data_IF_241304763074
#
_entry.id   IF_241304763074
#
_cell.length_a   1.000
_cell.length_b   1.000
_cell.length_c   1.000
_cell.angle_alpha   90.00
_cell.angle_beta   90.00
_cell.angle_gamma   90.00
#
_symmetry.space_group_name_H-M   'P 1'
#
loop_
_entity.id
_entity.type
_entity.pdbx_description
1 polymer ?
#
# COMPACT_ATOMS: atom_id res chain seq x y z
N UNK A 1 -10.07 2.02 -5.35
CA UNK A 1 -9.45 3.25 -5.82
C UNK A 1 -9.45 4.12 -5.46
N UNK A 2 -9.54 5.19 -5.14
CA UNK A 2 -9.86 6.75 -5.53
C UNK A 2 -9.64 7.44 -6.99
N UNK A 3 -10.14 7.99 -7.92
CA UNK A 3 -10.27 9.01 -8.77
C UNK A 3 -9.17 9.37 -9.02
N UNK A 4 -8.70 10.13 -7.99
CA UNK A 4 -7.23 11.00 -8.07
C UNK A 4 -6.06 10.08 -7.73
N UNK A 5 -6.42 9.27 -6.96
CA UNK A 5 -5.41 8.25 -6.79
C UNK A 5 -4.86 7.59 -7.80
N UNK A 6 -5.90 6.94 -8.70
CA UNK A 6 -5.74 5.97 -9.98
C UNK A 6 -5.35 6.89 -10.67
N UNK A 7 -5.12 8.52 -10.96
CA UNK A 7 -4.32 9.47 -12.02
C UNK A 7 -2.90 9.56 -11.53
N UNK A 8 -2.87 9.88 -10.21
CA UNK A 8 -1.45 9.91 -9.64
C UNK A 8 -0.73 8.81 -9.55
N UNK A 9 -1.09 8.02 -9.33
CA UNK A 9 -0.10 6.63 -9.26
C UNK A 9 -0.06 5.86 -11.04
N UNK A 10 -0.78 6.16 -11.72
CA UNK A 10 -0.80 6.13 -13.20
C UNK A 10 0.35 7.21 -13.58
N UNK A 11 0.92 8.27 -13.63
CA UNK A 11 1.18 8.85 -13.92
C UNK A 11 2.68 8.45 -13.06
N UNK A 12 2.83 8.10 -11.71
CA UNK A 12 3.85 7.70 -11.35
C UNK A 12 4.76 6.68 -11.58
N UNK A 13 3.74 5.68 -11.87
CA UNK A 13 4.31 3.97 -12.85
C UNK A 13 4.90 4.51 -14.41
N UNK A 14 4.20 5.54 -14.72
CA UNK A 14 4.70 5.96 -16.43
C UNK A 14 6.33 6.23 -16.27
N UNK A 15 6.79 7.14 -15.08
CA UNK A 15 7.49 8.25 -14.60
C UNK A 15 8.68 6.87 -14.69
N UNK A 16 8.35 5.71 -13.85
CA UNK A 16 9.39 5.00 -13.68
C UNK A 16 9.51 3.83 -14.47
N UNK A 17 8.67 3.73 -15.38
CA UNK A 17 8.90 2.29 -16.22
C UNK A 17 10.38 2.07 -16.27
N UNK A 18 10.93 3.20 -17.36
CA UNK A 18 12.57 2.66 -17.96
C UNK A 18 13.40 2.30 -16.87
N UNK A 19 13.19 2.84 -15.47
CA UNK A 19 14.27 2.82 -13.95
C UNK A 19 13.61 1.28 -13.56
N UNK A 20 12.35 0.92 -13.16
CA UNK A 20 12.31 0.42 -12.52
C UNK A 20 10.55 -0.81 -13.43
N UNK A 21 10.94 -1.29 -14.04
CA UNK A 21 10.08 -2.06 -14.80
C UNK A 21 8.90 -2.75 -14.51
N UNK A 22 9.53 -3.54 -13.40
CA UNK A 22 9.34 -4.77 -12.95
C UNK A 22 7.42 -3.97 -11.72
N UNK A 23 8.86 -2.74 -11.16
CA UNK A 23 7.30 -2.46 -10.22
C UNK A 23 6.28 -1.53 -11.10
N UNK A 24 6.78 -0.75 -12.23
CA UNK A 24 5.95 0.03 -12.92
C UNK A 24 4.90 -1.33 -13.35
N UNK A 25 5.06 -2.37 -13.81
CA UNK A 25 4.30 -3.18 -14.44
C UNK A 25 3.38 -3.74 -13.22
N UNK A 26 3.67 -4.28 -12.38
CA UNK A 26 2.82 -4.04 -11.06
C UNK A 26 1.85 -3.32 -10.62
N UNK A 27 2.30 -2.26 -10.23
CA UNK A 27 1.44 -0.99 -10.44
C UNK A 27 0.49 -0.89 -11.48
N UNK A 28 0.42 -1.00 -12.55
CA UNK A 28 0.12 -0.47 -13.68
C UNK A 28 -1.08 -1.63 -13.69
N UNK A 29 -0.71 -2.98 -13.36
CA UNK A 29 -1.86 -4.29 -13.33
C UNK A 29 -2.50 -4.10 -11.94
N UNK A 30 -2.60 -3.55 -11.17
CA UNK A 30 -2.60 -3.41 -9.76
C UNK A 30 -4.35 -1.94 -10.05
N UNK A 31 -3.49 -1.06 -10.79
CA UNK A 31 -4.59 -0.24 -11.28
C UNK A 31 -5.39 -0.46 -12.42
N UNK A 32 -5.43 -1.22 -13.19
CA UNK A 32 -6.04 -1.85 -14.87
C UNK A 32 -7.52 -2.92 -13.92
N UNK A 33 -6.91 -3.37 -13.08
CA UNK A 33 -7.77 -4.21 -12.28
C UNK A 33 -8.52 -3.44 -10.68
N UNK A 34 -8.60 -2.54 -10.62
CA UNK A 34 -9.04 -1.45 -9.69
C UNK A 34 -10.20 -1.13 -10.28
N UNK A 35 -11.64 -1.36 -8.72
CA UNK A 35 -12.65 -0.75 -9.62
C UNK A 35 -12.41 0.90 -8.90
N UNK A 36 -12.37 2.49 -9.61
CA UNK A 36 -12.31 3.98 -9.44
C UNK A 36 -13.86 4.13 -8.52
N UNK A 37 -13.31 4.43 -7.51
CA UNK A 37 -14.61 5.53 -6.85
C UNK A 37 -14.32 6.70 -6.13
N UNK A 38 -15.59 7.28 -6.50
CA UNK A 38 -15.36 8.96 -5.00
C UNK A 38 -14.84 8.43 -3.88
N UNK A 39 -13.40 9.43 -3.48
CA UNK A 39 -12.79 9.17 -2.29
C UNK A 39 -14.13 8.84 -1.15
N UNK A 40 -15.49 9.30 -0.74
CA UNK A 40 -16.10 9.26 -0.14
C UNK A 40 -17.60 7.71 -0.08
N UNK A 41 -16.92 6.93 -1.42
CA UNK A 41 -17.52 5.61 -1.38
C UNK A 41 -16.35 4.83 -1.50
N UNK A 42 -15.15 4.93 -0.84
CA UNK A 42 -14.23 4.16 -0.60
C UNK A 42 -14.66 3.70 0.67
N UNK A 43 -14.58 2.09 0.94
CA UNK A 43 -14.51 1.98 2.42
C UNK A 43 -13.69 2.04 3.51
N UNK A 44 -13.91 2.70 4.59
CA UNK A 44 -12.80 2.96 5.52
C UNK A 44 -11.57 1.74 5.85
N UNK A 45 -12.16 0.73 6.09
CA UNK A 45 -11.44 -0.25 5.93
C UNK A 45 -10.76 -0.78 4.62
N UNK A 46 -10.45 0.00 3.67
CA UNK A 46 -9.77 -0.15 2.59
C UNK A 46 -8.30 0.49 2.24
N UNK A 47 -7.21 0.06 2.25
CA UNK A 47 -6.04 0.61 1.83
C UNK A 47 -6.01 1.57 1.10
N UNK A 48 -5.73 3.06 1.32
CA UNK A 48 -5.45 3.96 -0.22
C UNK A 48 -4.17 4.59 0.27
N UNK A 49 -3.85 5.57 -0.56
CA UNK A 49 -2.68 6.42 -0.52
C UNK A 49 -2.95 7.09 1.03
N UNK A 50 -1.49 7.26 1.78
CA UNK A 50 -1.56 7.82 3.02
C UNK A 50 -2.24 7.14 4.65
N UNK A 51 -3.24 5.78 4.11
CA UNK A 51 -3.71 4.99 5.18
C UNK A 51 -2.46 4.92 5.99
N UNK A 52 -2.87 4.43 7.16
CA UNK A 52 -2.00 3.96 8.27
C UNK A 52 -2.42 1.86 8.50
N UNK A 53 -1.80 1.43 8.65
CA UNK A 53 -2.23 0.31 8.17
C UNK A 53 -1.52 -0.72 9.27
N UNK A 54 -2.18 -1.34 10.33
CA UNK A 54 -1.64 -2.31 11.62
C UNK A 54 -1.62 -3.93 10.78
N UNK A 55 -0.47 -4.16 11.11
CA UNK A 55 -0.33 -5.74 10.83
C UNK A 55 0.04 -6.23 12.46
N UNK A 56 -0.56 -7.61 12.41
CA UNK A 56 0.03 -8.67 13.07
C UNK A 56 0.81 -9.63 12.61
N UNK A 57 2.23 -10.21 12.93
CA UNK A 57 2.96 -11.22 12.77
C UNK A 57 2.21 -12.25 13.64
N UNK A 58 1.91 -12.93 12.52
CA UNK A 58 1.11 -14.70 13.13
C UNK A 58 1.96 -15.41 14.32
N UNK A 59 3.44 -15.45 13.90
CA UNK A 59 4.22 -16.32 14.41
C UNK A 59 4.62 -15.94 15.84
N UNK A 60 4.65 -14.00 15.72
CA UNK A 60 4.86 -13.51 17.05
C UNK A 60 3.73 -13.18 17.94
N UNK A 61 2.64 -12.79 17.37
CA UNK A 61 1.62 -11.88 17.48
C UNK A 61 2.02 -10.75 17.70
N UNK A 62 3.33 -10.41 17.10
CA UNK A 62 3.67 -8.51 17.39
C UNK A 62 2.59 -7.63 16.48
N UNK A 63 2.46 -6.49 16.99
CA UNK A 63 1.89 -5.59 16.03
C UNK A 63 3.23 -4.92 15.37
N UNK A 64 2.77 -4.51 14.10
CA UNK A 64 3.69 -3.18 13.47
C UNK A 64 2.24 -2.63 12.91
N UNK A 65 2.79 -1.22 12.65
CA UNK A 65 1.81 -0.18 12.24
C UNK A 65 3.09 1.00 10.81
N UNK A 66 2.40 0.54 10.17
CA UNK A 66 3.07 1.47 8.69
C UNK A 66 2.14 1.88 8.20
N UNK A 67 2.67 3.53 7.30
CA UNK A 67 1.87 3.92 6.28
C UNK A 67 2.63 4.05 4.96
N UNK A 68 1.45 3.65 3.95
CA UNK A 68 1.38 3.89 2.94
C UNK A 68 1.30 5.04 2.09
N UNK A 69 2.78 5.34 1.72
CA UNK A 69 3.39 6.79 0.92
C UNK A 69 3.36 6.81 -0.27
N UNK A 70 3.77 7.88 -1.11
CA UNK A 70 3.98 7.84 -2.14
C UNK A 70 6.16 8.24 -1.62
N UNK A 71 6.73 8.22 -3.45
CA UNK A 71 8.01 7.90 -3.05
C UNK A 71 8.83 9.15 -2.64
N UNK A 72 8.24 10.53 -2.42
CA UNK A 72 9.20 11.10 -1.85
C UNK A 72 9.12 11.38 -0.45
N UNK A 73 7.90 10.69 -0.07
CA UNK A 73 7.57 10.96 2.18
C UNK A 73 8.38 9.57 2.24
N UNK A 74 8.56 8.12 1.52
CA UNK A 74 9.23 7.31 2.04
C UNK A 74 10.33 7.29 2.89
N UNK A 75 10.21 5.98 4.26
CA UNK A 75 10.86 6.21 5.03
C UNK A 75 11.10 5.49 6.51
N UNK A 76 11.47 4.09 5.57
CA UNK A 76 11.17 2.75 6.52
C UNK A 76 11.86 2.78 7.75
N UNK A 77 12.65 3.96 8.24
CA UNK A 77 12.84 3.84 9.75
C UNK A 77 12.16 4.84 10.53
N UNK A 78 11.00 5.78 9.66
CA UNK A 78 9.80 5.90 10.48
C UNK A 78 8.41 5.14 10.12
N UNK A 79 8.36 3.79 9.66
CA UNK A 79 7.68 3.21 9.44
C UNK A 79 6.59 3.41 7.92
N UNK A 80 7.19 4.39 6.93
CA UNK A 80 7.05 4.48 5.82
C UNK A 80 7.22 3.82 4.48
N UNK A 81 6.52 3.32 4.06
CA UNK A 81 6.55 2.81 3.06
C UNK A 81 6.14 2.89 1.80
N UNK A 82 7.07 3.58 0.87
CA UNK A 82 6.67 3.94 -0.77
C UNK A 82 5.87 2.93 -1.38
N UNK A 83 4.20 3.05 -2.14
CA UNK A 83 3.93 2.67 -3.36
C UNK A 83 5.06 1.83 -4.49
N UNK A 84 6.02 2.28 -4.38
CA UNK A 84 7.13 1.59 -5.62
C UNK A 84 8.35 0.57 -4.89
N UNK A 85 7.47 -0.24 -3.72
CA UNK A 85 7.79 -1.44 -3.24
C UNK A 85 7.06 -2.62 -3.96
N UNK A 86 7.41 -3.63 -4.11
CA UNK A 86 6.83 -4.97 -4.00
C UNK A 86 5.22 -4.80 -2.62
N UNK A 87 5.78 -4.40 -1.86
CA UNK A 87 5.15 -4.64 -0.77
C UNK A 87 3.90 -3.49 -0.37
N UNK A 88 4.38 -1.81 -0.56
CA UNK A 88 3.77 -0.83 -0.82
C UNK A 88 2.42 -1.38 -2.07
N UNK A 89 3.14 -1.55 -3.35
CA UNK A 89 1.99 -1.82 -4.66
C UNK A 89 1.33 -2.87 -3.97
N UNK A 90 1.36 -4.44 -3.48
CA UNK A 90 0.73 -5.17 -2.88
C UNK A 90 -0.41 -4.91 -1.77
N UNK A 91 -0.37 -3.17 -1.32
CA UNK A 91 -1.05 -3.09 -0.03
C UNK A 91 -2.57 -2.56 -0.47
N UNK A 92 -2.06 -1.94 -1.84
CA UNK A 92 -3.31 -0.65 -2.18
C UNK A 92 -4.52 -1.74 -2.43
N UNK A 93 -5.57 -1.53 -2.20
CA UNK A 93 -6.48 -1.88 -2.12
C UNK A 93 -7.31 -3.41 -1.66
N UNK A 94 -5.96 -3.31 -0.86
CA UNK A 94 -6.22 -4.56 0.75
C UNK A 94 -6.92 -4.26 1.75
N UNK A 95 -7.51 -5.23 2.79
CA UNK A 95 -8.35 -4.64 3.42
C UNK A 95 -8.14 -5.47 4.35
N UNK A 96 -8.64 -4.86 5.99
CA UNK A 96 -8.56 -5.58 7.13
C UNK A 96 -8.98 -7.02 6.83
N UNK A 97 -8.35 -7.89 7.60
CA UNK A 97 -7.98 -9.39 7.34
C UNK A 97 -7.75 -10.11 6.27
N UNK A 98 -7.08 -9.10 5.32
CA UNK A 98 -6.42 -9.74 4.32
C UNK A 98 -4.83 -9.99 4.89
N UNK A 99 -3.89 -11.10 4.29
CA UNK A 99 -2.88 -11.28 4.84
C UNK A 99 -1.78 -11.28 3.71
N UNK A 100 -0.62 -10.69 4.36
CA UNK A 100 0.65 -10.62 3.17
C UNK A 100 1.25 -11.06 3.02
N UNK A 101 2.61 -11.69 2.37
CA UNK A 101 3.56 -12.49 2.69
C UNK A 101 4.69 -10.83 2.54
N UNK A 102 5.50 -11.02 3.80
CA UNK A 102 6.28 -9.93 3.85
C UNK A 102 7.60 -10.32 4.40
N UNK A 103 8.79 -10.37 3.26
CA UNK A 103 9.76 -10.26 3.47
C UNK A 103 10.59 -9.94 4.78
N UNK A 104 11.12 -10.73 5.51
CA UNK A 104 11.67 -10.28 7.17
C UNK A 104 13.21 -9.45 7.44
N UNK A 105 13.59 -8.68 7.76
CA UNK A 105 14.90 -8.76 8.20
C UNK A 105 16.14 -9.83 7.49
N UNK A 106 16.08 -11.10 7.42
CA UNK A 106 16.55 -12.06 6.96
C UNK A 106 16.36 -12.23 5.84
N UNK A 107 15.03 -11.86 5.11
CA UNK A 107 14.80 -12.25 4.26
C UNK A 107 13.84 -13.50 4.02
N UNK A 108 13.02 -14.23 5.09
CA UNK A 108 11.85 -14.83 5.22
C UNK A 108 10.37 -14.53 5.07
N UNK A 109 10.16 -15.37 3.71
CA UNK A 109 8.56 -14.55 4.04
C UNK A 109 7.86 -14.82 5.39
N UNK A 110 7.42 -13.82 6.21
CA UNK A 110 6.19 -13.85 6.87
C UNK A 110 4.93 -13.69 6.59
N UNK A 111 4.01 -14.52 7.39
CA UNK A 111 2.69 -14.08 7.12
C UNK A 111 2.05 -12.66 8.09
N UNK A 112 1.78 -12.21 7.61
CA UNK A 112 0.98 -10.33 8.70
C UNK A 112 -0.33 -10.30 7.78
N UNK A 113 -1.12 -10.70 9.04
CA UNK A 113 -2.37 -10.13 8.59
C UNK A 113 -2.50 -8.56 9.00
N UNK A 114 -3.28 -7.81 8.24
CA UNK A 114 -3.97 -6.55 8.42
C UNK A 114 -5.13 -6.95 9.28
N UNK A 115 -4.55 -6.37 10.60
CA UNK A 115 -5.49 -6.10 11.69
C UNK A 115 -6.37 -4.77 11.45
N UNK A 116 -6.25 -3.79 10.84
CA UNK A 116 -6.97 -2.45 11.40
C UNK A 116 -6.29 -1.41 10.21
N UNK A 117 -7.13 -0.87 9.43
CA UNK A 117 -6.78 0.31 8.45
C UNK A 117 -7.56 1.79 8.94
N UNK A 118 -6.31 2.47 9.47
CA UNK A 118 -6.71 4.02 9.48
C UNK A 118 -6.55 5.02 8.57
N UNK A 119 -7.76 5.26 7.75
CA UNK A 119 -7.50 6.40 6.55
C UNK A 119 -7.36 7.83 7.09
N UNK A 120 -6.45 8.71 5.85
CA UNK A 120 -5.92 10.02 6.23
C UNK A 120 -7.06 10.69 6.98
N UNK A 121 -6.35 11.93 7.33
CA UNK A 121 -7.63 13.13 7.55
C UNK A 121 -7.77 13.36 6.56
N UNK A 122 -9.54 13.31 5.88
CA UNK A 122 -10.04 14.05 4.60
C UNK A 122 -9.38 15.58 4.63
N UNK A 123 -8.81 15.77 3.61
CA UNK A 123 -8.40 17.54 3.24
C UNK A 123 -10.30 17.86 3.11
N UNK A 124 -10.15 19.54 3.93
CA UNK A 124 -11.43 20.05 4.19
C UNK A 124 -12.04 20.41 3.25
#
# INVERSE_FOLDING_TARGET
MIDSEADALTDLALGIEKRMPQVSELLMREIGRATVHKERHVPRDVVTMNSEVDFVDEASGAVRSVRLVYPSDADIASGRISILTPIGAGLIGMRAGSAILWPDRDGHERALTIRAVMQPPRAA
#
